data_IF_686396420152
#
_entry.id   IF_686396420152
#
_cell.length_a   1.000
_cell.length_b   1.000
_cell.length_c   1.000
_cell.angle_alpha   90.00
_cell.angle_beta   90.00
_cell.angle_gamma   90.00
#
_symmetry.space_group_name_H-M   'P 1'
#
loop_
_entity.id
_entity.type
_entity.pdbx_description
1 polymer ?
#
# COMPACT_ATOMS: atom_id res chain seq x y z
N UNK A 1 7.43 34.41 40.54
CA UNK A 1 8.04 33.28 40.57
C UNK A 1 6.48 32.32 39.82
N UNK A 2 5.39 32.51 40.58
CA UNK A 2 4.39 32.21 40.69
C UNK A 2 3.69 31.72 39.34
N UNK A 3 3.87 32.77 38.65
CA UNK A 3 3.43 32.89 37.00
C UNK A 3 4.29 32.13 36.28
N UNK A 4 5.74 32.41 36.43
CA UNK A 4 6.56 31.57 35.77
C UNK A 4 6.69 30.12 35.86
N UNK A 5 6.57 29.47 37.07
CA UNK A 5 5.83 28.32 37.23
C UNK A 5 4.46 27.42 37.17
N UNK A 6 3.33 28.47 36.88
CA UNK A 6 2.47 27.99 36.50
C UNK A 6 2.17 27.74 34.70
N UNK A 7 3.09 28.51 34.09
CA UNK A 7 3.60 28.84 33.12
C UNK A 7 3.92 27.41 32.29
N UNK A 8 5.28 27.69 33.04
CA UNK A 8 6.27 25.97 32.71
C UNK A 8 5.28 24.54 32.96
N UNK A 9 4.45 24.82 34.16
CA UNK A 9 3.10 23.76 34.43
C UNK A 9 2.36 23.26 33.04
N UNK A 10 1.66 24.45 32.84
CA UNK A 10 1.44 23.88 31.28
C UNK A 10 1.94 23.46 30.25
N UNK A 11 2.69 24.40 29.96
CA UNK A 11 3.90 24.28 28.72
C UNK A 11 4.31 22.54 28.63
N UNK A 12 4.63 21.89 30.33
CA UNK A 12 5.31 20.57 30.43
C UNK A 12 3.55 19.76 30.27
N UNK A 13 2.60 20.24 30.34
CA UNK A 13 1.04 19.12 30.38
C UNK A 13 1.21 19.14 28.96
N UNK A 14 1.35 20.40 28.19
CA UNK A 14 1.18 20.19 26.94
C UNK A 14 1.92 19.14 26.15
N UNK A 15 3.21 19.02 26.24
CA UNK A 15 4.06 18.31 25.69
C UNK A 15 4.16 16.95 26.01
N UNK A 16 3.52 16.60 27.27
CA UNK A 16 3.43 14.97 27.64
C UNK A 16 1.76 14.82 26.83
N UNK A 17 0.48 15.63 26.95
CA UNK A 17 -0.62 15.28 25.98
C UNK A 17 -0.17 15.21 24.67
N UNK A 18 0.63 16.08 24.19
CA UNK A 18 1.09 15.99 22.88
C UNK A 18 1.38 14.36 22.64
N UNK A 19 2.88 14.33 22.97
CA UNK A 19 3.61 13.37 23.03
C UNK A 19 2.99 11.81 23.48
N UNK A 20 2.26 11.66 24.43
CA UNK A 20 0.53 10.78 24.57
C UNK A 20 -0.07 10.27 23.70
N UNK A 21 -0.88 11.61 22.78
CA UNK A 21 -1.48 11.03 21.84
C UNK A 21 -0.92 10.72 20.75
N UNK A 22 0.55 11.44 20.19
CA UNK A 22 1.34 10.44 19.49
C UNK A 22 1.68 8.74 19.26
N UNK A 23 2.01 8.17 20.46
CA UNK A 23 2.35 6.90 21.07
C UNK A 23 1.09 6.73 21.11
N UNK A 24 -0.46 6.99 21.21
CA UNK A 24 -1.28 6.06 21.57
C UNK A 24 -2.57 5.88 20.27
N UNK A 25 -2.12 7.54 19.34
CA UNK A 25 -2.88 7.71 18.14
C UNK A 25 -2.00 7.93 17.07
N UNK A 26 -0.65 7.43 17.20
CA UNK A 26 0.26 8.01 16.10
C UNK A 26 -0.24 7.52 14.76
N UNK A 27 -0.71 5.99 14.88
CA UNK A 27 -0.73 5.20 13.48
C UNK A 27 -2.17 6.26 12.92
N UNK A 28 -3.44 6.46 13.84
CA UNK A 28 -4.25 7.70 13.08
C UNK A 28 -4.17 8.52 12.29
N UNK A 29 -2.91 9.29 13.30
CA UNK A 29 -2.61 10.79 12.69
C UNK A 29 -1.91 10.32 11.21
N UNK A 30 -0.90 9.35 11.52
CA UNK A 30 -0.29 9.58 10.41
C UNK A 30 -1.03 9.08 8.94
N UNK A 31 -2.30 8.21 8.92
CA UNK A 31 -3.01 7.85 8.21
C UNK A 31 -3.81 9.63 8.00
N UNK A 32 -4.26 9.97 8.82
CA UNK A 32 -5.05 11.73 8.50
C UNK A 32 -4.13 12.19 7.61
N UNK A 33 -2.90 12.33 8.31
CA UNK A 33 -1.94 13.35 7.46
C UNK A 33 -1.63 12.65 5.89
N UNK A 34 -1.93 11.19 5.65
CA UNK A 34 -1.54 10.62 4.55
C UNK A 34 -2.68 11.09 3.12
N UNK A 35 -3.89 11.39 3.88
CA UNK A 35 -5.12 11.99 3.17
C UNK A 35 -4.24 13.10 2.39
N UNK A 36 -3.65 14.57 2.83
CA UNK A 36 -3.23 15.88 2.03
C UNK A 36 -2.31 15.50 1.73
N UNK A 37 -1.08 14.40 1.71
CA UNK A 37 -0.06 13.90 1.07
C UNK A 37 0.54 12.99 1.87
N UNK A 38 1.54 12.32 0.24
CA UNK A 38 2.55 10.92 0.69
C UNK A 38 4.16 11.60 0.11
N UNK A 39 4.73 10.73 0.46
CA UNK A 39 6.28 11.21 -0.11
C UNK A 39 6.95 10.56 -1.17
N UNK A 40 6.44 10.58 -2.92
CA UNK A 40 7.11 9.99 -3.41
C UNK A 40 8.74 9.41 -3.11
N UNK A 41 8.68 8.15 -3.54
CA UNK A 41 9.91 7.35 -3.37
C UNK A 41 10.61 6.71 -4.52
N UNK A 42 9.36 6.21 -5.19
CA UNK A 42 9.71 5.55 -6.51
C UNK A 42 8.40 5.47 -7.68
N UNK A 43 8.83 5.86 -8.79
CA UNK A 43 7.83 5.47 -10.09
C UNK A 43 8.46 4.91 -10.89
N UNK A 44 8.10 3.75 -11.62
CA UNK A 44 8.54 2.93 -12.52
C UNK A 44 7.13 2.36 -13.66
N UNK A 45 8.21 2.11 -14.80
CA UNK A 45 6.49 1.90 -16.18
C UNK A 45 6.81 0.12 -15.76
N UNK A 46 5.07 -0.06 -15.45
CA UNK A 46 4.61 -1.64 -15.75
C UNK A 46 5.03 -1.97 -17.26
N UNK A 47 6.20 -2.86 -16.83
CA UNK A 47 6.78 -4.02 -18.19
C UNK A 47 5.95 -5.52 -18.17
N UNK A 48 6.09 -5.72 -16.89
CA UNK A 48 5.40 -7.40 -16.57
C UNK A 48 3.62 -7.58 -15.18
N UNK A 49 2.99 -8.06 -15.83
CA UNK A 49 1.81 -8.39 -14.82
C UNK A 49 1.46 -9.55 -15.20
N UNK A 50 1.83 -10.35 -13.84
CA UNK A 50 1.48 -11.70 -13.69
C UNK A 50 0.64 -12.13 -12.60
N UNK A 51 -0.14 -12.92 -12.38
CA UNK A 51 -1.52 -13.61 -11.61
C UNK A 51 -0.67 -14.53 -11.23
N UNK A 52 -1.24 -15.04 -10.06
CA UNK A 52 -0.78 -16.09 -8.65
C UNK A 52 -2.27 -16.17 -8.06
N UNK A 53 -3.00 -17.63 -8.68
CA UNK A 53 -4.26 -17.62 -7.39
C UNK A 53 -5.57 -18.71 -8.16
N UNK A 54 -6.66 -18.80 -7.81
CA UNK A 54 -7.72 -19.97 -8.05
C UNK A 54 -8.61 -18.21 -9.21
N UNK A 55 -8.37 -17.10 -8.94
CA UNK A 55 -9.22 -16.38 -10.10
C UNK A 55 -9.99 -15.52 -8.94
N UNK A 56 -9.85 -15.48 -7.95
CA UNK A 56 -10.76 -14.72 -6.89
C UNK A 56 -9.62 -14.35 -5.72
N UNK A 57 -9.11 -13.07 -5.88
CA UNK A 57 -8.16 -12.47 -4.58
C UNK A 57 -7.18 -13.12 -5.53
N UNK A 58 -6.11 -13.12 -4.70
CA UNK A 58 -4.42 -14.15 -4.38
C UNK A 58 -3.75 -13.05 -4.95
N UNK A 59 -2.56 -12.91 -5.68
CA UNK A 59 -1.54 -12.28 -5.97
C UNK A 59 -0.97 -12.01 -7.34
N UNK A 60 -1.15 -10.31 -7.14
CA UNK A 60 -0.40 -9.48 -8.58
C UNK A 60 1.06 -9.24 -8.67
N UNK A 61 1.68 -9.72 -9.22
CA UNK A 61 3.35 -9.82 -9.49
C UNK A 61 3.33 -8.56 -10.58
N UNK A 62 3.99 -7.27 -9.87
CA UNK A 62 3.84 -6.29 -10.77
C UNK A 62 5.20 -5.90 -11.19
N UNK A 63 5.88 -6.04 -12.05
CA UNK A 63 7.64 -6.35 -12.30
C UNK A 63 8.27 -7.53 -11.73
N UNK A 64 8.72 -6.76 -10.53
CA UNK A 64 9.39 -7.48 -9.29
C UNK A 64 9.04 -7.87 -8.08
N UNK A 65 7.29 -6.98 -7.85
CA UNK A 65 6.30 -6.44 -6.75
C UNK A 65 5.64 -7.81 -6.61
N UNK A 66 5.65 -7.89 -5.62
CA UNK A 66 4.19 -9.27 -5.48
C UNK A 66 3.37 -8.30 -4.45
N UNK A 67 2.38 -8.29 -4.98
CA UNK A 67 0.90 -7.48 -4.33
C UNK A 67 -0.08 -8.46 -3.88
N UNK A 68 -0.43 -8.39 -2.97
CA UNK A 68 -1.57 -8.94 -2.80
C UNK A 68 -3.09 -8.37 -2.69
N UNK A 69 -3.83 -9.33 -3.71
CA UNK A 69 -5.23 -9.02 -3.60
C UNK A 69 -6.31 -9.28 -2.63
N UNK A 70 -5.56 -10.49 -1.72
CA UNK A 70 -6.52 -10.35 -0.88
C UNK A 70 -6.47 -10.09 0.44
N UNK A 71 -7.46 -8.90 0.43
CA UNK A 71 -7.79 -8.27 1.84
C UNK A 71 -8.89 -8.72 3.09
N UNK A 72 -9.26 -8.76 3.77
CA UNK A 72 -10.37 -8.93 4.87
C UNK A 72 -11.34 -7.79 4.73
N UNK A 73 -10.51 -6.41 4.30
CA UNK A 73 -11.13 -5.35 4.50
C UNK A 73 -11.77 -4.20 3.72
N UNK A 74 -10.99 -4.60 2.05
CA UNK A 74 -10.41 -4.00 0.49
C UNK A 74 -12.00 -4.83 -0.28
N UNK A 75 -11.54 -4.31 -1.45
CA UNK A 75 -12.44 -4.80 -2.99
C UNK A 75 -11.56 -6.31 -2.47
N UNK A 76 -12.28 -6.94 -3.03
CA UNK A 76 -11.38 -8.57 -3.91
C UNK A 76 -11.65 -8.37 -5.36
N UNK A 77 -10.82 -7.86 -6.34
CA UNK A 77 -11.21 -8.24 -7.38
C UNK A 77 -11.04 -9.88 -7.58
N UNK A 78 -11.51 -9.87 -8.90
CA UNK A 78 -11.53 -11.25 -9.89
C UNK A 78 -10.79 -10.96 -11.04
N UNK A 79 -9.44 -12.09 -10.84
CA UNK A 79 -8.61 -11.88 -12.29
C UNK A 79 -9.06 -13.35 -13.16
N UNK A 80 -9.26 -13.08 -14.71
CA UNK A 80 -9.53 -13.93 -15.38
C UNK A 80 -9.40 -13.75 -17.14
N UNK A 81 -9.64 -14.71 -18.01
CA UNK A 81 -9.90 -14.11 -18.94
C UNK A 81 -10.96 -12.87 -19.42
N UNK A 82 -10.73 -11.85 -20.54
CA UNK A 82 -11.88 -11.59 -20.88
C UNK A 82 -12.82 -12.29 -21.98
N UNK A 83 -13.81 -11.55 -22.76
CA UNK A 83 -14.50 -12.54 -23.52
C UNK A 83 -13.50 -12.37 -24.94
N UNK A 84 -12.40 -11.03 -25.64
CA UNK A 84 -11.53 -11.15 -26.15
C UNK A 84 -10.69 -11.85 -25.87
N UNK A 85 -10.23 -12.81 -25.11
CA UNK A 85 -8.99 -13.32 -24.54
C UNK A 85 -8.01 -13.07 -23.65
N UNK A 86 -7.89 -12.07 -23.34
CA UNK A 86 -7.32 -11.01 -22.87
C UNK A 86 -7.50 -11.60 -21.40
N UNK A 87 -5.78 -11.25 -20.65
CA UNK A 87 -5.84 -11.42 -19.21
C UNK A 87 -6.74 -9.97 -18.97
N UNK A 88 -7.71 -10.34 -17.53
CA UNK A 88 -8.04 -8.77 -16.88
C UNK A 88 -8.16 -8.88 -15.71
N UNK A 89 -8.57 -7.37 -15.32
CA UNK A 89 -9.13 -7.78 -13.71
C UNK A 89 -10.14 -7.26 -13.60
N UNK A 90 -11.31 -7.76 -12.68
CA UNK A 90 -12.63 -7.70 -13.15
C UNK A 90 -13.14 -6.57 -11.06
N UNK A 91 -13.57 -5.76 -11.31
CA UNK A 91 -13.93 -5.06 -9.88
C UNK A 91 -15.32 -4.48 -9.88
N UNK A 92 -15.94 -4.49 -8.99
CA UNK A 92 -17.01 -3.23 -9.25
C UNK A 92 -18.26 -3.53 -10.67
N UNK A 93 -18.36 -4.38 -11.51
CA UNK A 93 -19.12 -4.77 -12.48
C UNK A 93 -18.35 -4.84 -13.68
N UNK A 94 -17.14 -4.00 -13.48
CA UNK A 94 -16.21 -3.85 -14.57
C UNK A 94 -14.99 -4.48 -15.07
N UNK A 95 -14.72 -4.53 -16.06
CA UNK A 95 -13.62 -5.11 -16.42
C UNK A 95 -12.50 -4.14 -17.29
N UNK A 96 -11.09 -4.71 -16.60
CA UNK A 96 -10.51 -4.13 -17.25
C UNK A 96 -8.84 -4.95 -18.19
N UNK A 97 -8.90 -4.67 -19.20
CA UNK A 97 -8.01 -5.99 -19.69
C UNK A 97 -6.77 -5.83 -19.38
N UNK A 98 -5.95 -5.97 -19.08
CA UNK A 98 -4.34 -5.89 -19.29
C UNK A 98 -3.28 -6.29 -20.05
N UNK A 99 -3.84 -7.29 -21.05
CA UNK A 99 -3.26 -7.44 -22.23
C UNK A 99 -3.96 -8.81 -22.86
N UNK A 100 -3.28 -9.48 -23.73
CA UNK A 100 -3.03 -10.70 -24.33
C UNK A 100 -2.37 -11.83 -22.96
N UNK A 101 -2.41 -12.52 -23.17
CA UNK A 101 -1.74 -13.74 -22.14
C UNK A 101 -0.32 -13.83 -23.27
N UNK A 102 0.31 -14.08 -22.15
CA UNK A 102 1.89 -14.44 -22.84
C UNK A 102 1.69 -16.06 -23.10
N UNK A 103 1.76 -17.06 -23.97
CA UNK A 103 1.65 -18.02 -24.05
C UNK A 103 2.55 -19.30 -23.28
N UNK A 104 3.70 -18.60 -23.56
CA UNK A 104 5.11 -19.45 -22.25
C UNK A 104 5.07 -19.26 -21.17
N UNK A 105 3.97 -18.73 -20.54
CA UNK A 105 3.98 -18.27 -19.19
C UNK A 105 3.31 -19.22 -18.41
N UNK A 106 3.94 -20.12 -17.74
CA UNK A 106 3.19 -21.03 -16.43
C UNK A 106 2.05 -20.86 -15.94
N UNK A 107 2.48 -18.98 -15.79
CA UNK A 107 1.14 -18.26 -14.73
C UNK A 107 0.38 -17.39 -15.60
N UNK A 108 -0.76 -17.01 -15.43
CA UNK A 108 -1.62 -16.37 -15.80
C UNK A 108 -0.80 -14.50 -16.38
N UNK A 109 0.06 -14.24 -16.86
CA UNK A 109 0.78 -13.18 -17.54
C UNK A 109 0.88 -12.76 -18.69
N UNK A 110 0.80 -11.05 -18.59
CA UNK A 110 0.35 -9.91 -19.70
C UNK A 110 1.10 -9.24 -19.66
N UNK A 111 1.61 -8.44 -21.02
CA UNK A 111 2.49 -7.46 -20.78
C UNK A 111 1.54 -6.26 -21.58
N UNK A 112 1.80 -5.11 -21.10
CA UNK A 112 0.80 -4.20 -21.61
C UNK A 112 1.13 -3.94 -22.88
N UNK A 113 -0.02 -3.70 -23.60
CA UNK A 113 0.04 -3.37 -25.07
C UNK A 113 0.63 -2.16 -24.89
N UNK A 114 1.66 -1.89 -26.41
CA UNK A 114 1.98 -0.45 -26.70
C UNK A 114 1.18 0.26 -27.08
N UNK A 115 1.49 1.53 -26.34
CA UNK A 115 0.29 2.58 -25.90
C UNK A 115 0.01 2.61 -25.03
N UNK A 116 -0.10 1.58 -24.13
CA UNK A 116 -0.80 1.53 -22.97
C UNK A 116 0.23 2.86 -21.85
N UNK A 117 -0.23 3.50 -21.03
CA UNK A 117 0.95 4.32 -20.02
C UNK A 117 0.17 3.93 -18.46
N UNK A 118 1.19 2.35 -18.22
CA UNK A 118 0.68 1.64 -16.92
C UNK A 118 2.36 1.83 -16.11
N UNK A 119 2.39 2.64 -15.19
CA UNK A 119 3.26 2.84 -13.77
C UNK A 119 2.41 2.27 -12.48
N UNK A 120 3.76 2.10 -11.61
CA UNK A 120 3.75 1.49 -10.44
C UNK A 120 4.48 3.11 -9.85
N UNK A 121 3.27 3.77 -8.98
CA UNK A 121 4.33 4.21 -7.74
C UNK A 121 4.17 3.77 -6.66
N UNK A 122 5.52 4.00 -6.19
CA UNK A 122 5.67 4.05 -4.53
C UNK A 122 5.49 4.96 -3.81
N UNK A 123 4.65 5.08 -2.72
CA UNK A 123 4.99 6.52 -1.60
C UNK A 123 5.42 5.26 -0.41
N UNK A 124 5.63 6.44 0.67
CA UNK A 124 5.52 6.35 2.39
C UNK A 124 4.73 7.76 2.91
N UNK A 125 3.77 7.36 3.96
CA UNK A 125 3.42 8.40 4.92
C UNK A 125 4.69 9.49 5.61
N UNK A 126 4.58 10.59 5.11
CA UNK A 126 5.01 11.30 5.62
C UNK A 126 5.44 11.44 7.18
N UNK A 127 4.46 10.78 7.62
CA UNK A 127 4.81 11.09 9.73
C UNK A 127 4.64 9.80 9.84
N UNK A 128 6.09 9.08 10.49
CA UNK A 128 6.16 7.72 10.84
C UNK A 128 5.28 8.20 12.56
N UNK A 129 5.21 6.98 13.35
CA UNK A 129 4.22 6.77 14.43
C UNK A 129 5.44 5.95 15.53
N UNK A 130 5.85 6.46 16.56
CA UNK A 130 6.48 4.86 17.75
C UNK A 130 5.83 3.95 17.50
N UNK A 131 6.60 2.79 18.11
CA UNK A 131 5.55 1.77 18.82
C UNK A 131 6.37 1.42 20.02
N UNK A 132 6.71 2.01 21.27
CA UNK A 132 7.04 1.69 22.23
C UNK A 132 6.67 0.19 22.96
N UNK A 133 5.56 -0.50 22.68
CA UNK A 133 4.61 -1.17 23.27
C UNK A 133 4.71 -2.44 22.15
N UNK A 134 5.00 -2.34 21.13
CA UNK A 134 5.09 -3.48 19.79
C UNK A 134 6.42 -5.15 20.96
N UNK A 135 6.16 -5.10 21.46
CA UNK A 135 7.52 -5.71 21.92
C UNK A 135 7.36 -7.21 21.20
N UNK A 136 8.24 -7.85 20.29
CA UNK A 136 8.61 -9.11 20.48
C UNK A 136 9.76 -9.69 21.30
N UNK A 137 8.61 -10.76 21.94
CA UNK A 137 9.81 -11.36 22.94
C UNK A 137 10.10 -12.88 22.64
N UNK A 138 9.50 -13.80 21.12
CA UNK A 138 10.21 -14.65 20.83
C UNK A 138 11.24 -14.58 19.73
N UNK A 139 11.87 -12.98 19.13
CA UNK A 139 12.80 -12.64 18.39
C UNK A 139 13.85 -12.01 18.74
N UNK A 140 13.47 -11.43 20.05
CA UNK A 140 13.97 -9.86 20.34
C UNK A 140 13.89 -8.59 19.81
N UNK A 141 13.67 -8.48 18.52
CA UNK A 141 13.47 -7.45 17.35
C UNK A 141 12.00 -7.16 17.26
N UNK A 142 12.07 -5.81 18.24
CA UNK A 142 10.98 -4.81 18.25
C UNK A 142 11.15 -3.91 17.26
N UNK A 143 9.61 -3.52 16.47
CA UNK A 143 10.37 -2.25 15.89
C UNK A 143 9.86 -0.97 16.98
N UNK A 144 11.10 0.16 16.88
CA UNK A 144 10.87 1.32 17.67
C UNK A 144 10.01 2.21 16.57
N UNK A 145 9.93 2.01 15.57
CA UNK A 145 8.74 3.02 14.46
C UNK A 145 8.46 2.01 13.21
N UNK A 146 6.83 2.81 13.03
CA UNK A 146 6.46 2.06 11.72
C UNK A 146 5.66 3.63 10.84
N UNK A 147 5.73 3.29 9.91
CA UNK A 147 5.08 4.12 8.71
C UNK A 147 4.30 3.27 7.59
N UNK A 148 3.29 3.81 7.08
CA UNK A 148 2.76 3.39 5.91
C UNK A 148 3.74 3.53 4.87
N UNK A 149 3.33 2.55 3.68
CA UNK A 149 3.89 2.06 2.42
C UNK A 149 2.56 2.11 1.63
N UNK A 150 2.55 2.89 0.32
CA UNK A 150 1.98 2.64 -0.50
C UNK A 150 2.31 2.38 -1.91
N UNK A 151 1.49 1.51 -2.64
CA UNK A 151 1.60 0.86 -3.95
C UNK A 151 0.52 1.41 -4.60
N UNK A 152 0.77 2.21 -5.65
CA UNK A 152 -0.08 2.62 -6.63
C UNK A 152 0.11 2.24 -7.87
N UNK A 153 -0.64 1.53 -8.57
CA UNK A 153 -1.35 1.07 -10.02
C UNK A 153 -1.89 2.35 -10.73
N UNK A 154 -1.25 2.82 -11.63
CA UNK A 154 -1.90 3.37 -12.68
C UNK A 154 -2.08 3.03 -14.24
N UNK A 155 -2.90 3.33 -14.94
CA UNK A 155 -2.81 2.53 -15.88
C UNK A 155 -3.61 3.12 -17.15
N UNK A 156 -2.94 3.83 -17.91
CA UNK A 156 -4.67 4.29 -18.78
C UNK A 156 -3.96 3.92 -20.50
N UNK A 157 -5.59 3.49 -21.18
CA UNK A 157 -5.14 2.82 -22.31
C UNK A 157 -5.47 4.04 -23.44
N UNK A 158 -5.07 4.37 -24.41
CA UNK A 158 -5.04 4.68 -25.48
C UNK A 158 -6.64 5.25 -25.96
N UNK A 159 -7.95 4.35 -25.41
CA UNK A 159 -9.54 4.36 -25.45
C UNK A 159 -9.35 5.65 -24.57
N UNK A 160 -9.28 5.43 -23.87
CA UNK A 160 -9.28 6.52 -22.57
C UNK A 160 -9.37 6.03 -21.31
N UNK A 161 -9.85 4.61 -21.50
CA UNK A 161 -10.28 3.48 -20.12
C UNK A 161 -8.87 3.67 -18.81
N UNK A 162 -9.25 3.72 -17.86
CA UNK A 162 -8.50 3.31 -16.63
C UNK A 162 -8.25 2.49 -15.99
N UNK A 163 -7.30 2.30 -14.84
CA UNK A 163 -7.63 1.42 -13.98
C UNK A 163 -6.35 1.80 -12.77
N UNK A 164 -6.52 2.24 -11.24
CA UNK A 164 -6.65 2.59 -10.24
C UNK A 164 -6.32 1.59 -9.42
N UNK A 165 -4.97 1.13 -8.45
CA UNK A 165 -4.97 0.42 -8.06
C UNK A 165 -4.19 0.94 -6.64
N UNK A 166 -4.48 0.47 -5.43
CA UNK A 166 -3.85 1.34 -4.35
C UNK A 166 -3.97 0.09 -3.29
N UNK A 167 -2.32 0.01 -2.85
CA UNK A 167 -2.07 -0.68 -1.84
C UNK A 167 -1.66 -0.03 -0.46
N UNK A 168 -2.23 -0.33 0.41
CA UNK A 168 -1.13 0.14 2.17
C UNK A 168 -0.68 -0.75 2.49
N UNK A 169 0.70 -0.72 2.83
CA UNK A 169 1.22 -1.61 4.06
C UNK A 169 1.88 -1.00 4.95
N UNK A 170 2.11 -1.66 6.07
CA UNK A 170 3.33 -1.32 6.69
C UNK A 170 4.74 -1.75 6.83
N UNK A 171 5.36 -0.21 6.90
CA UNK A 171 7.22 -0.85 7.27
C UNK A 171 7.74 -0.05 8.33
N UNK A 172 8.38 -1.35 8.64
CA UNK A 172 9.25 -0.96 10.44
C UNK A 172 9.86 -0.78 10.54
N UNK A 173 10.85 -0.02 11.04
CA UNK A 173 12.01 0.57 11.75
C UNK A 173 12.14 -0.34 12.64
N UNK A 174 13.85 -0.52 12.93
CA UNK A 174 14.38 -1.61 13.70
C UNK A 174 15.81 -0.86 14.08
N UNK A 175 16.07 -0.34 15.43
CA UNK A 175 17.08 0.12 15.56
C UNK A 175 18.20 -0.82 14.92
N UNK A 176 19.10 -0.25 14.61
CA UNK A 176 20.71 -0.96 14.09
C UNK A 176 20.60 -1.50 12.74
N UNK A 177 18.80 -2.07 12.20
CA UNK A 177 19.19 -2.46 10.63
C UNK A 177 18.25 -1.07 9.91
N UNK A 178 17.58 -0.47 10.42
CA UNK A 178 16.86 0.94 10.03
C UNK A 178 15.83 0.38 9.33
N UNK A 179 14.93 0.97 8.59
CA UNK A 179 14.05 0.33 7.52
C UNK A 179 13.51 -0.62 6.75
N UNK A 180 13.02 -1.68 7.31
CA UNK A 180 12.80 -2.65 6.61
C UNK A 180 12.06 -2.60 5.75
N UNK A 181 11.39 -3.79 5.01
CA UNK A 181 10.65 -4.58 3.64
C UNK A 181 9.25 -4.11 4.00
N UNK A 182 8.38 -3.41 3.04
CA UNK A 182 7.15 -2.68 3.33
C UNK A 182 5.79 -3.78 2.92
N UNK A 183 6.57 -4.82 2.90
CA UNK A 183 5.06 -6.15 2.93
C UNK A 183 4.93 -6.70 4.50
N UNK A 184 5.01 -5.95 5.51
CA UNK A 184 4.61 -6.17 6.09
C UNK A 184 3.14 -6.59 6.56
N UNK A 185 2.16 -7.37 6.64
CA UNK A 185 0.35 -7.38 6.67
C UNK A 185 0.08 -7.65 8.11
N UNK A 186 -0.12 -6.34 8.86
CA UNK A 186 -1.03 -6.50 10.00
C UNK A 186 -2.67 -6.99 10.02
N UNK A 187 -3.32 -7.94 10.32
CA UNK A 187 -4.35 -8.19 10.35
C UNK A 187 -5.32 -6.75 10.47
N UNK A 188 -6.27 -7.02 9.52
CA UNK A 188 -7.56 -5.80 9.59
C UNK A 188 -7.48 -4.08 8.74
N UNK A 189 -5.83 -3.88 8.60
CA UNK A 189 -5.63 -2.66 7.84
C UNK A 189 -4.72 -2.16 7.13
N UNK A 190 -4.09 -3.62 6.51
CA UNK A 190 -2.94 -3.32 5.38
C UNK A 190 -3.18 -4.60 4.04
N UNK A 191 -3.18 -4.10 2.70
CA UNK A 191 -3.55 -4.91 1.58
C UNK A 191 -4.41 -3.95 0.57
N UNK A 192 -5.28 -3.81 -0.17
CA UNK A 192 -5.73 -3.49 -1.67
C UNK A 192 -6.74 -3.06 -0.91
N UNK A 193 -6.75 -1.43 -0.65
CA UNK A 193 -7.38 -0.50 0.30
C UNK A 193 -8.38 0.24 -0.97
N UNK A 194 -8.26 0.29 -2.56
CA UNK A 194 -9.00 0.56 -3.64
C UNK A 194 -8.76 -0.15 -4.48
N UNK A 195 -9.93 -0.13 -5.29
CA UNK A 195 -9.56 -0.29 -7.19
C UNK A 195 -10.77 0.31 -7.88
N UNK A 196 -10.41 1.43 -8.54
CA UNK A 196 -11.37 2.29 -9.59
C UNK A 196 -11.25 1.70 -10.99
N UNK A 197 -12.23 1.51 -11.64
CA UNK A 197 -12.04 1.13 -13.52
C UNK A 197 -12.79 2.20 -13.89
N UNK A 198 -12.38 2.49 -14.78
CA UNK A 198 -13.08 4.12 -15.57
C UNK A 198 -13.25 3.18 -16.96
N UNK A 199 -13.96 3.06 -17.51
CA UNK A 199 -13.85 2.72 -18.62
C UNK A 199 -14.24 3.79 -20.02
#
# INVERSE_FOLDING_TARGET
MRRILITLAILIACVAAVSATWIFRGRQISLFIDRFGTIETNSARIHSIAYEGSGTGGILHINDLALGLNDKNGPIPNIGSTKDGQLGLAAGGKVFPFGPPRSEAENLAAVPPAGDDAFIRIRRSALSWPTPFDLNFMTGHSPSWKRHCYYQVIWKKPSGAKLEMLWRYEQYFYPGNGWGSSFMTHERSTGLIRVDIRL
#
